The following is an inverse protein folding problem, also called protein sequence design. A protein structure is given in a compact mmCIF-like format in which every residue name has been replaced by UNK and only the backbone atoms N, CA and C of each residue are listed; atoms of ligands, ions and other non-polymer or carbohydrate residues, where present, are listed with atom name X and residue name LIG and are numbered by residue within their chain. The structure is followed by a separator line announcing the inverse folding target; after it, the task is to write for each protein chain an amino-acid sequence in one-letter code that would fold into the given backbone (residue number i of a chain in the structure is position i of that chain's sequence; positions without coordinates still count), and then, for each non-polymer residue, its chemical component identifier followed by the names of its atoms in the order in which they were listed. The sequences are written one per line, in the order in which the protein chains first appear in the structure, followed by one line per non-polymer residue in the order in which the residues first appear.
data_IF_547587151570
#
_entry.id   IF_547587151570
#
_cell.length_a   1.000
_cell.length_b   1.000
_cell.length_c   1.000
_cell.angle_alpha   90.00
_cell.angle_beta   90.00
_cell.angle_gamma   90.00
#
_symmetry.space_group_name_H-M   'P 1'
#
loop_
_entity.id
_entity.type
_entity.pdbx_description
1 polymer ?
#
# COMPACT_ATOMS: atom_id res chain seq x y z
N UNK A 1 -12.99 -46.80 -37.59
CA UNK A 1 -13.45 -46.26 -36.48
C UNK A 1 -13.28 -44.57 -37.26
N UNK A 2 -14.29 -43.38 -37.26
CA UNK A 2 -14.50 -42.51 -37.61
C UNK A 2 -13.03 -41.47 -37.31
N UNK A 3 -12.10 -41.00 -37.62
CA UNK A 3 -11.28 -40.21 -37.17
C UNK A 3 -11.58 -38.66 -37.58
N UNK A 4 -11.63 -37.85 -36.57
CA UNK A 4 -11.92 -36.33 -35.81
C UNK A 4 -10.71 -35.71 -35.82
N UNK A 5 -10.39 -35.09 -37.00
CA UNK A 5 -9.60 -34.23 -37.19
C UNK A 5 -9.67 -32.80 -36.95
N UNK A 6 -9.61 -31.68 -36.10
CA UNK A 6 -9.52 -30.09 -35.84
C UNK A 6 -10.21 -29.96 -34.34
N UNK A 7 -10.36 -28.80 -34.05
CA UNK A 7 -10.98 -28.39 -32.90
C UNK A 7 -12.43 -28.78 -33.39
N UNK A 8 -13.17 -29.08 -31.77
CA UNK A 8 -14.78 -29.00 -31.47
C UNK A 8 -15.30 -28.39 -30.43
N UNK A 9 -16.21 -27.68 -30.64
CA UNK A 9 -16.79 -26.80 -29.24
C UNK A 9 -17.42 -27.77 -28.22
N UNK A 10 -16.41 -27.37 -26.92
CA UNK A 10 -17.20 -28.75 -25.79
C UNK A 10 -17.10 -27.53 -25.00
N UNK A 11 -17.94 -27.99 -23.26
CA UNK A 11 -18.41 -27.47 -21.97
C UNK A 11 -17.60 -28.46 -21.17
N UNK A 12 -16.92 -27.64 -20.03
CA UNK A 12 -16.49 -28.10 -18.81
C UNK A 12 -17.16 -29.41 -18.16
N UNK A 13 -17.76 -29.83 -17.94
CA UNK A 13 -18.70 -30.95 -17.31
C UNK A 13 -18.03 -31.03 -15.72
N UNK A 14 -17.14 -31.06 -15.37
CA UNK A 14 -16.13 -31.38 -14.30
C UNK A 14 -14.35 -31.65 -13.84
N UNK A 15 -14.01 -30.75 -12.45
CA UNK A 15 -12.99 -30.69 -12.63
C UNK A 15 -11.99 -31.33 -11.55
N UNK A 16 -12.87 -32.45 -11.08
CA UNK A 16 -12.09 -33.11 -10.12
C UNK A 16 -11.47 -34.57 -10.21
N UNK A 17 -10.05 -34.05 -11.13
CA UNK A 17 -9.21 -35.13 -11.49
C UNK A 17 -8.58 -36.12 -10.93
N UNK A 18 -8.71 -37.41 -10.60
CA UNK A 18 -8.53 -38.36 -9.83
C UNK A 18 -7.15 -38.87 -9.85
N UNK A 19 -6.53 -38.61 -11.02
CA UNK A 19 -5.11 -38.64 -11.20
C UNK A 19 -4.23 -37.46 -10.98
N UNK A 20 -4.37 -36.23 -10.91
CA UNK A 20 -4.29 -34.89 -10.57
C UNK A 20 -2.93 -34.53 -11.73
N UNK A 21 -3.33 -35.04 -13.25
CA UNK A 21 -3.15 -34.43 -14.31
C UNK A 21 -3.40 -33.58 -14.58
N UNK A 22 -4.42 -32.55 -14.28
CA UNK A 22 -4.85 -31.66 -15.19
C UNK A 22 -6.03 -31.82 -15.52
N UNK A 23 -6.58 -32.83 -15.87
CA UNK A 23 -8.00 -33.15 -16.72
C UNK A 23 -8.87 -32.64 -16.11
N UNK A 24 -9.72 -32.64 -17.43
CA UNK A 24 -11.23 -32.16 -16.72
C UNK A 24 -12.03 -33.32 -17.70
N UNK A 25 -13.58 -33.39 -17.14
CA UNK A 25 -14.11 -33.72 -17.95
C UNK A 25 -15.13 -32.96 -18.84
N UNK A 26 -14.98 -33.15 -20.06
CA UNK A 26 -15.59 -32.49 -21.51
C UNK A 26 -16.70 -33.32 -21.75
N UNK A 27 -18.04 -32.23 -22.18
CA UNK A 27 -19.06 -32.94 -22.59
C UNK A 27 -18.76 -31.96 -24.34
N UNK A 28 -18.91 -33.24 -25.27
CA UNK A 28 -18.78 -32.68 -26.82
C UNK A 28 -20.23 -32.77 -27.80
N UNK A 29 -20.88 -32.04 -27.63
CA UNK A 29 -22.22 -32.31 -28.09
C UNK A 29 -22.53 -33.16 -29.61
N UNK A 30 -21.48 -32.52 -30.09
CA UNK A 30 -21.45 -32.62 -31.88
C UNK A 30 -20.42 -34.11 -32.45
N UNK A 31 -19.87 -34.55 -31.43
CA UNK A 31 -18.78 -35.74 -31.59
C UNK A 31 -19.56 -37.06 -30.41
N UNK A 32 -20.06 -36.65 -29.43
CA UNK A 32 -20.76 -37.60 -28.65
C UNK A 32 -22.14 -37.82 -28.34
N UNK A 33 -22.94 -36.79 -28.83
CA UNK A 33 -24.04 -36.62 -28.56
C UNK A 33 -24.32 -36.29 -27.06
N UNK A 34 -25.34 -35.96 -26.51
CA UNK A 34 -26.13 -35.69 -25.34
C UNK A 34 -25.43 -36.85 -24.41
N UNK A 35 -24.98 -36.24 -23.10
CA UNK A 35 -24.71 -36.98 -21.92
C UNK A 35 -23.51 -37.60 -21.73
N UNK A 36 -22.60 -37.95 -22.46
CA UNK A 36 -21.36 -38.17 -22.63
C UNK A 36 -20.54 -37.88 -22.19
N UNK A 37 -19.68 -37.88 -21.28
CA UNK A 37 -18.49 -37.16 -20.97
C UNK A 37 -17.29 -38.20 -20.91
N UNK A 38 -16.05 -37.27 -21.28
CA UNK A 38 -14.87 -37.95 -21.37
C UNK A 38 -13.90 -36.91 -20.80
N UNK A 39 -12.43 -37.53 -19.78
CA UNK A 39 -11.88 -36.97 -19.42
C UNK A 39 -10.41 -36.66 -20.51
N UNK A 40 -10.64 -35.06 -20.37
CA UNK A 40 -9.90 -35.12 -21.44
C UNK A 40 -8.07 -34.13 -21.32
N UNK A 41 -7.27 -34.85 -21.67
CA UNK A 41 -5.58 -34.53 -21.42
C UNK A 41 -5.66 -32.79 -21.71
N UNK A 42 -5.06 -31.99 -21.15
CA UNK A 42 -4.51 -30.49 -21.10
C UNK A 42 -3.74 -30.55 -21.90
N UNK A 43 -3.88 -29.43 -22.81
CA UNK A 43 -2.89 -29.04 -23.86
C UNK A 43 -2.84 -27.72 -23.31
N UNK A 44 -1.74 -27.46 -22.40
CA UNK A 44 -1.61 -26.02 -21.64
C UNK A 44 -0.29 -25.16 -22.30
N UNK A 45 0.16 -24.14 -22.47
CA UNK A 45 1.12 -23.26 -22.73
C UNK A 45 2.52 -23.71 -22.17
N UNK A 46 2.32 -24.29 -21.01
CA UNK A 46 3.68 -24.47 -20.46
C UNK A 46 3.25 -25.43 -19.33
N UNK A 47 4.02 -26.59 -18.73
CA UNK A 47 3.85 -27.59 -17.99
C UNK A 47 5.01 -28.68 -18.09
N UNK A 48 5.35 -28.36 -17.20
CA UNK A 48 7.10 -29.58 -16.68
C UNK A 48 6.83 -30.46 -15.60
N UNK A 49 7.59 -30.75 -14.83
CA UNK A 49 8.03 -31.03 -13.37
C UNK A 49 8.42 -30.09 -12.81
N UNK A 50 6.74 -29.75 -11.53
CA UNK A 50 6.78 -28.82 -10.55
C UNK A 50 7.06 -27.31 -11.17
N UNK A 51 6.79 -26.95 -12.61
CA UNK A 51 6.83 -25.53 -12.84
C UNK A 51 5.53 -26.04 -13.89
N UNK A 52 4.78 -24.72 -14.65
CA UNK A 52 3.84 -24.74 -15.99
C UNK A 52 2.73 -23.57 -15.55
N UNK A 53 2.04 -23.31 -16.45
CA UNK A 53 0.56 -22.38 -16.19
C UNK A 53 -0.40 -23.59 -16.06
N UNK A 54 -0.87 -23.45 -14.93
CA UNK A 54 -1.71 -24.46 -14.35
C UNK A 54 -3.50 -23.28 -13.86
N UNK A 55 -4.17 -23.06 -15.17
CA UNK A 55 -5.37 -22.62 -14.94
C UNK A 55 -6.32 -23.39 -15.47
N UNK A 56 -7.03 -23.93 -14.58
CA UNK A 56 -8.05 -24.93 -15.19
C UNK A 56 -9.40 -23.89 -15.08
N UNK A 57 -10.31 -24.54 -16.22
CA UNK A 57 -11.57 -23.33 -16.44
C UNK A 57 -12.68 -24.43 -15.61
N UNK A 58 -13.57 -23.29 -15.15
CA UNK A 58 -14.95 -23.62 -14.51
C UNK A 58 -15.54 -24.15 -14.81
N UNK A 59 -16.29 -25.19 -14.47
CA UNK A 59 -17.86 -25.99 -14.80
C UNK A 59 -18.67 -24.75 -15.57
N UNK A 60 -19.09 -25.74 -16.66
CA UNK A 60 -19.80 -24.87 -17.64
C UNK A 60 -19.02 -23.83 -18.65
N UNK A 61 -17.71 -23.79 -18.48
CA UNK A 61 -16.74 -22.78 -19.47
C UNK A 61 -17.05 -23.42 -21.13
N UNK A 62 -16.69 -22.90 -22.18
CA UNK A 62 -16.59 -22.62 -23.00
C UNK A 62 -15.34 -23.33 -23.84
N UNK A 63 -14.79 -24.39 -23.54
CA UNK A 63 -13.40 -24.85 -24.62
C UNK A 63 -13.31 -25.18 -25.91
N UNK A 64 -12.34 -25.71 -26.07
CA UNK A 64 -11.87 -26.20 -27.15
C UNK A 64 -11.34 -27.71 -27.45
N UNK A 65 -11.89 -28.84 -27.96
CA UNK A 65 -11.72 -29.68 -27.82
C UNK A 65 -10.90 -30.60 -29.30
N UNK A 66 -9.63 -31.28 -28.93
CA UNK A 66 -9.05 -32.15 -29.86
C UNK A 66 -9.05 -33.50 -29.08
N UNK A 67 -8.45 -34.84 -30.37
CA UNK A 67 -8.53 -35.77 -30.07
C UNK A 67 -7.30 -35.91 -30.49
N UNK A 68 -6.48 -37.06 -29.83
CA UNK A 68 -5.00 -37.51 -29.86
C UNK A 68 -5.12 -38.13 -31.28
N UNK A 69 -4.36 -37.69 -32.59
CA UNK A 69 -4.76 -39.06 -33.64
C UNK A 69 -6.03 -39.11 -34.49
N UNK A 70 -6.53 -38.01 -34.12
CA UNK A 70 -8.30 -37.60 -34.41
C UNK A 70 -9.09 -39.11 -33.61
N UNK A 71 -8.56 -39.69 -32.28
CA UNK A 71 -9.07 -40.41 -31.92
C UNK A 71 -10.26 -39.86 -30.44
N UNK A 72 -11.58 -40.61 -30.64
CA UNK A 72 -12.18 -40.03 -29.38
C UNK A 72 -12.25 -40.39 -28.55
N UNK A 73 -11.91 -41.49 -28.33
CA UNK A 73 -11.38 -42.04 -26.68
C UNK A 73 -9.93 -41.42 -26.26
N UNK A 74 -9.67 -40.33 -26.56
CA UNK A 74 -8.04 -39.66 -26.31
C UNK A 74 -8.70 -38.10 -26.16
N UNK A 75 -9.58 -37.62 -25.82
CA UNK A 75 -9.91 -36.10 -26.15
C UNK A 75 -8.58 -35.27 -25.37
N UNK A 76 -8.18 -33.93 -26.17
CA UNK A 76 -7.29 -33.21 -25.61
C UNK A 76 -8.42 -31.80 -25.23
N UNK A 77 -8.06 -31.07 -24.17
CA UNK A 77 -8.72 -29.52 -24.08
C UNK A 77 -7.86 -28.93 -24.21
N UNK A 78 -8.21 -27.66 -25.28
CA UNK A 78 -7.01 -26.60 -25.70
C UNK A 78 -7.61 -25.42 -25.53
N UNK A 79 -7.60 -24.59 -24.27
CA UNK A 79 -8.06 -22.75 -24.30
C UNK A 79 -9.41 -23.03 -24.15
N UNK A 80 -9.86 -21.85 -23.92
CA UNK A 80 -11.40 -21.38 -23.41
C UNK A 80 -11.59 -20.16 -24.71
N UNK A 81 -13.25 -20.25 -24.89
CA UNK A 81 -13.59 -18.74 -25.79
C UNK A 81 -14.71 -18.14 -24.50
N UNK A 82 -14.59 -17.18 -25.22
CA UNK A 82 -16.31 -16.63 -24.16
C UNK A 82 -17.50 -16.85 -24.89
N UNK A 83 -18.40 -17.09 -24.65
CA UNK A 83 -19.97 -17.16 -25.25
C UNK A 83 -20.44 -15.51 -25.24
N UNK A 84 -21.28 -15.91 -25.27
CA UNK A 84 -22.54 -14.23 -25.76
C UNK A 84 -22.38 -13.68 -24.32
N UNK A 85 -21.56 -12.36 -24.12
CA UNK A 85 -21.91 -11.12 -22.62
C UNK A 85 -20.55 -12.14 -21.54
N UNK A 86 -20.21 -13.04 -21.82
CA UNK A 86 -18.74 -13.54 -21.12
C UNK A 86 -17.34 -12.92 -21.14
N UNK A 87 -17.46 -12.16 -22.19
CA UNK A 87 -16.24 -11.16 -21.77
C UNK A 87 -16.03 -10.18 -20.74
N UNK A 88 -14.74 -9.84 -20.46
CA UNK A 88 -14.79 -9.10 -18.99
C UNK A 88 -15.62 -8.03 -19.02
N UNK A 89 -16.60 -7.09 -18.80
CA UNK A 89 -16.77 -5.65 -19.01
C UNK A 89 -16.10 -4.85 -19.30
N UNK A 90 -14.70 -4.77 -18.13
CA UNK A 90 -13.56 -3.94 -18.81
C UNK A 90 -12.74 -3.64 -19.86
N UNK A 91 -13.32 -5.54 -20.62
CA UNK A 91 -12.34 -5.46 -22.02
C UNK A 91 -13.51 -5.34 -22.89
N UNK A 92 -14.63 -4.62 -23.03
CA UNK A 92 -15.77 -4.28 -23.92
C UNK A 92 -14.68 -2.77 -24.44
N UNK A 93 -13.75 -2.43 -24.47
CA UNK A 93 -13.31 -0.99 -25.34
C UNK A 93 -13.46 -1.04 -26.66
N UNK A 94 -13.25 -0.25 -27.51
CA UNK A 94 -12.89 -0.03 -28.73
C UNK A 94 -11.86 -0.65 -28.92
N UNK A 95 -10.30 0.05 -28.58
CA UNK A 95 -9.41 -0.26 -28.85
C UNK A 95 -8.81 -1.52 -27.71
N UNK A 96 -9.07 -2.45 -28.40
CA UNK A 96 -9.07 -4.05 -27.69
C UNK A 96 -7.42 -4.25 -27.42
N UNK A 97 -6.64 -3.54 -28.01
CA UNK A 97 -5.09 -4.25 -27.81
C UNK A 97 -4.58 -2.93 -27.19
N UNK A 98 -4.81 -2.25 -26.47
CA UNK A 98 -4.43 -1.32 -25.44
C UNK A 98 -4.91 -1.99 -24.28
N UNK A 99 -5.64 -3.02 -23.71
CA UNK A 99 -6.00 -3.63 -22.75
C UNK A 99 -5.84 -4.92 -22.72
N UNK A 100 -4.85 -5.34 -21.90
CA UNK A 100 -4.68 -7.13 -21.43
C UNK A 100 -5.32 -7.22 -20.28
N UNK A 101 -6.22 -8.16 -19.36
CA UNK A 101 -6.40 -8.68 -18.36
C UNK A 101 -5.69 -10.36 -18.15
N UNK A 102 -5.72 -10.59 -17.17
CA UNK A 102 -5.78 -12.20 -16.33
C UNK A 102 -6.89 -11.81 -15.24
N UNK A 103 -7.62 -12.67 -15.47
CA UNK A 103 -9.14 -12.62 -14.39
C UNK A 103 -9.44 -13.88 -13.58
N UNK A 104 -9.79 -13.99 -12.69
CA UNK A 104 -10.06 -15.04 -12.03
C UNK A 104 -11.17 -15.10 -11.04
N UNK A 105 -11.87 -16.04 -10.25
CA UNK A 105 -13.11 -15.84 -9.29
C UNK A 105 -11.94 -14.78 -8.16
N UNK A 106 -12.84 -13.38 -8.16
CA UNK A 106 -12.37 -12.60 -7.14
C UNK A 106 -10.84 -11.86 -7.32
N UNK A 107 -9.38 -12.43 -8.21
CA UNK A 107 -8.41 -11.51 -8.30
C UNK A 107 -8.48 -11.28 -9.95
N UNK A 108 -8.06 -9.81 -10.49
CA UNK A 108 -7.74 -9.37 -11.54
C UNK A 108 -6.02 -8.94 -11.36
N UNK A 109 -5.76 -8.59 -12.89
CA UNK A 109 -4.42 -8.84 -12.82
C UNK A 109 -4.61 -7.31 -14.57
N UNK A 110 -4.58 -6.40 -14.61
CA UNK A 110 -5.28 -5.74 -16.01
C UNK A 110 -3.91 -4.63 -15.98
N UNK A 111 -3.31 -4.88 -17.61
CA UNK A 111 -2.33 -3.99 -18.07
C UNK A 111 -3.30 -2.75 -18.79
N UNK A 112 -3.46 -1.74 -18.86
CA UNK A 112 -3.78 -0.68 -19.68
C UNK A 112 -2.62 -0.07 -20.11
N UNK A 113 -3.05 0.31 -21.43
CA UNK A 113 -2.57 1.66 -22.42
C UNK A 113 -3.58 2.31 -23.07
N UNK A 114 -4.96 2.65 -22.30
CA UNK A 114 -5.52 3.40 -22.79
C UNK A 114 -6.00 4.43 -22.09
N UNK A 115 -6.71 5.96 -22.50
CA UNK A 115 -7.35 6.66 -21.73
C UNK A 115 -6.07 7.24 -20.25
N UNK A 116 -7.09 7.64 -19.43
CA UNK A 116 -6.16 8.60 -18.05
C UNK A 116 -5.68 7.29 -17.02
N UNK A 117 -6.13 6.06 -17.16
CA UNK A 117 -5.91 4.84 -16.42
C UNK A 117 -4.55 4.22 -16.56
N UNK A 118 -3.69 4.42 -17.13
CA UNK A 118 -2.50 3.73 -17.90
C UNK A 118 -1.52 3.03 -17.45
N UNK A 119 -1.75 1.88 -17.23
CA UNK A 119 -0.87 1.23 -15.79
C UNK A 119 -1.08 -0.26 -15.85
N UNK A 120 -0.61 -0.83 -14.34
CA UNK A 120 -1.14 -1.82 -14.39
C UNK A 120 -1.76 -1.91 -12.94
N UNK A 121 -2.97 -2.61 -12.92
CA UNK A 121 -4.05 -2.44 -11.84
C UNK A 121 -3.73 -3.84 -11.39
N UNK A 122 -3.89 -4.38 -9.99
CA UNK A 122 -3.46 -5.63 -9.46
C UNK A 122 -5.05 -5.14 -8.29
N UNK A 123 -5.71 -6.31 -8.40
CA UNK A 123 -7.39 -6.00 -7.39
C UNK A 123 -7.46 -7.57 -6.98
N UNK A 124 -8.09 -7.40 -5.49
CA UNK A 124 -8.33 -8.83 -5.23
C UNK A 124 -9.80 -8.77 -4.42
N UNK A 125 -10.58 -9.08 -4.88
CA UNK A 125 -12.18 -8.75 -4.20
C UNK A 125 -13.17 -9.63 -3.82
N UNK A 126 -14.22 -9.82 -3.31
CA UNK A 126 -15.50 -11.02 -2.93
C UNK A 126 -15.54 -11.95 -4.39
N UNK A 127 -15.44 -13.05 -3.98
CA UNK A 127 -15.21 -13.65 -2.75
C UNK A 127 -14.09 -14.21 -2.60
N UNK A 128 -13.23 -14.02 -2.75
CA UNK A 128 -11.88 -14.10 -2.37
C UNK A 128 -11.46 -13.65 -0.95
N UNK A 129 -11.57 -12.65 -1.03
CA UNK A 129 -11.59 -11.64 0.21
C UNK A 129 -12.86 -10.52 0.40
N UNK A 130 -13.26 -10.47 1.41
CA UNK A 130 -14.70 -9.59 1.98
C UNK A 130 -14.14 -8.43 1.60
N UNK A 131 -12.97 -7.54 1.97
CA UNK A 131 -12.18 -6.38 1.90
C UNK A 131 -11.33 -6.10 0.48
N UNK A 132 -12.02 -5.08 0.08
CA UNK A 132 -11.32 -5.59 -1.50
C UNK A 132 -9.71 -4.72 -1.44
N UNK A 133 -8.82 -5.29 -1.76
CA UNK A 133 -7.79 -5.18 -1.98
C UNK A 133 -6.82 -4.48 -3.01
N UNK A 134 -6.33 -3.17 -3.52
CA UNK A 134 -6.18 -2.72 -5.03
C UNK A 134 -4.25 -2.20 -4.46
N UNK A 135 -3.77 -2.58 -5.99
CA UNK A 135 -2.77 -2.44 -6.39
C UNK A 135 -2.61 -1.21 -7.44
N UNK A 136 -2.13 -0.02 -8.06
CA UNK A 136 -1.84 0.65 -9.05
C UNK A 136 -0.63 0.97 -9.30
N UNK A 137 -0.01 0.74 -10.54
CA UNK A 137 1.07 1.17 -10.95
C UNK A 137 0.73 2.58 -12.14
N UNK A 138 0.95 3.50 -11.69
CA UNK A 138 0.31 4.54 -13.45
C UNK A 138 1.31 5.69 -13.45
N UNK A 139 1.18 6.67 -13.90
CA UNK A 139 1.76 7.92 -14.03
C UNK A 139 1.94 8.75 -12.89
N UNK A 140 1.12 8.84 -11.83
CA UNK A 140 1.49 9.32 -10.14
C UNK A 140 2.72 8.43 -9.22
N UNK A 141 2.61 6.98 -9.84
CA UNK A 141 3.52 6.20 -8.78
C UNK A 141 2.84 4.75 -8.85
N UNK A 142 3.33 4.34 -7.64
CA UNK A 142 2.42 3.44 -6.53
C UNK A 142 1.65 3.34 -5.60
N UNK A 143 0.03 2.87 -6.52
CA UNK A 143 -0.59 3.11 -4.46
C UNK A 143 -1.42 1.67 -4.03
N UNK A 144 -0.85 1.29 -2.98
CA UNK A 144 -1.15 -0.01 -2.01
C UNK A 144 -2.40 0.74 -1.51
N UNK A 145 -3.65 0.10 -1.76
CA UNK A 145 -4.77 0.20 -1.23
C UNK A 145 -5.60 -0.46 -0.59
N UNK A 146 -6.05 -1.17 0.65
CA UNK A 146 -7.17 -1.43 1.49
C UNK A 146 -8.70 -0.45 2.09
N UNK A 147 -9.47 -0.76 0.64
CA UNK A 147 -10.64 0.13 0.84
C UNK A 147 -10.19 1.17 1.30
N UNK A 148 -9.67 2.17 1.18
CA UNK A 148 -9.30 3.72 1.21
C UNK A 148 -9.36 4.10 2.83
N UNK A 149 -8.89 2.65 3.88
CA UNK A 149 -9.02 2.68 4.95
C UNK A 149 -7.37 2.50 5.15
N UNK A 150 -7.07 1.95 4.44
CA UNK A 150 -5.16 2.07 4.69
C UNK A 150 -4.51 1.97 3.65
N UNK A 151 -3.99 3.05 3.14
CA UNK A 151 -2.93 3.43 1.81
C UNK A 151 -1.38 3.83 2.14
N UNK A 152 -0.61 3.30 1.06
CA UNK A 152 0.81 3.06 0.83
C UNK A 152 0.92 4.05 -0.52
N UNK A 153 1.30 5.02 -0.65
CA UNK A 153 1.82 5.89 -1.70
C UNK A 153 2.95 6.03 -2.19
N UNK A 154 3.80 5.72 -3.63
CA UNK A 154 5.18 6.41 -3.02
C UNK A 154 4.58 7.19 -5.08
N UNK A 155 4.83 8.26 -4.95
CA UNK A 155 4.98 9.48 -5.68
C UNK A 155 6.21 9.74 -5.94
N UNK A 156 6.14 10.82 -7.12
CA UNK A 156 7.46 11.20 -7.78
C UNK A 156 8.40 12.22 -6.30
N UNK A 157 7.56 12.90 -5.87
CA UNK A 157 8.06 13.67 -4.37
C UNK A 157 7.79 13.39 -2.89
N UNK A 158 6.93 12.29 -3.53
CA UNK A 158 6.02 11.95 -1.84
C UNK A 158 6.16 10.71 -1.81
N UNK A 159 6.55 10.07 -0.29
CA UNK A 159 6.01 8.57 0.07
C UNK A 159 5.10 8.81 1.70
N UNK A 160 3.74 8.62 1.56
CA UNK A 160 2.98 8.67 2.57
C UNK A 160 2.45 6.93 2.54
N UNK A 161 2.50 6.92 3.65
CA UNK A 161 1.91 5.39 4.74
C UNK A 161 0.52 6.08 5.49
N UNK A 162 -0.80 6.04 5.29
CA UNK A 162 -1.92 6.51 5.91
C UNK A 162 -2.96 5.50 6.60
N UNK A 163 -3.48 5.57 7.85
CA UNK A 163 -3.99 4.62 8.41
C UNK A 163 -5.40 5.29 8.74
N UNK A 164 -6.68 5.40 7.96
CA UNK A 164 -7.38 6.56 7.96
C UNK A 164 -6.96 8.13 8.25
N UNK A 165 -8.50 8.58 8.54
CA UNK A 165 -7.49 10.10 8.44
C UNK A 165 -6.71 10.37 9.82
N UNK A 166 -6.41 9.70 10.92
CA UNK A 166 -5.66 9.91 11.99
C UNK A 166 -4.57 9.62 12.14
N UNK A 167 -3.71 8.67 11.03
CA UNK A 167 -2.31 8.73 11.18
C UNK A 167 -1.41 8.72 9.89
N UNK A 168 -0.79 9.39 9.78
CA UNK A 168 0.02 9.28 8.71
C UNK A 168 1.78 8.71 9.11
N UNK A 169 2.37 8.33 7.80
CA UNK A 169 4.02 8.73 7.85
C UNK A 169 4.14 9.34 6.60
N UNK A 170 4.66 10.77 6.20
CA UNK A 170 4.89 11.38 5.44
C UNK A 170 6.31 11.86 5.00
N UNK A 171 6.87 11.34 3.89
CA UNK A 171 8.10 11.42 3.50
C UNK A 171 8.43 12.32 2.58
N UNK A 172 8.99 13.85 2.40
CA UNK A 172 8.81 14.79 1.49
C UNK A 172 10.54 14.88 1.06
N UNK A 173 10.68 15.91 -0.04
CA UNK A 173 12.62 16.09 -0.14
C UNK A 173 12.93 16.72 1.03
N UNK A 174 12.39 17.24 1.69
CA UNK A 174 12.86 18.34 2.78
C UNK A 174 11.87 18.05 4.62
N UNK A 175 11.03 16.88 4.60
CA UNK A 175 10.67 16.57 6.00
C UNK A 175 10.11 15.17 5.93
N UNK A 176 10.47 14.67 7.38
CA UNK A 176 9.80 13.54 7.37
C UNK A 176 9.00 13.39 8.56
N UNK A 177 7.43 13.51 8.33
CA UNK A 177 6.81 13.92 9.03
C UNK A 177 5.79 12.46 9.76
N UNK A 178 5.37 12.33 10.99
CA UNK A 178 4.64 11.38 11.77
C UNK A 178 4.01 11.90 12.32
N UNK A 179 2.33 11.54 11.94
CA UNK A 179 0.97 12.28 12.53
C UNK A 179 0.11 11.29 13.00
N UNK A 180 -0.20 11.09 14.21
CA UNK A 180 -1.20 10.68 14.87
C UNK A 180 -2.40 12.10 15.42
N UNK A 181 -3.33 12.41 14.95
CA UNK A 181 -4.74 13.55 15.21
C UNK A 181 -3.75 14.30 15.76
N UNK A 182 -3.52 15.01 16.74
CA UNK A 182 -3.23 16.26 16.92
C UNK A 182 -1.52 16.28 17.72
N UNK A 183 -1.35 15.10 17.53
CA UNK A 183 0.44 14.88 17.86
C UNK A 183 1.17 14.62 16.75
N UNK A 184 2.23 15.51 16.51
CA UNK A 184 2.89 15.47 15.31
C UNK A 184 4.67 15.45 15.57
N UNK A 185 5.14 14.75 14.47
CA UNK A 185 6.60 14.53 14.99
C UNK A 185 7.30 14.92 13.69
N UNK A 186 8.59 16.13 13.41
CA UNK A 186 8.75 16.91 12.37
C UNK A 186 10.39 16.77 12.18
N UNK A 187 11.17 16.11 11.10
CA UNK A 187 12.30 16.02 10.55
C UNK A 187 12.59 17.26 9.82
N UNK A 188 13.60 18.38 9.64
CA UNK A 188 13.69 18.61 8.73
C UNK A 188 15.15 18.99 8.61
N UNK A 189 15.95 19.40 7.93
CA UNK A 189 16.80 19.62 7.47
C UNK A 189 17.70 19.93 9.16
N UNK A 190 17.12 20.80 9.64
CA UNK A 190 17.80 21.67 11.10
C UNK A 190 17.35 21.47 11.95
N UNK A 191 16.20 20.70 12.26
CA UNK A 191 15.39 20.54 13.18
C UNK A 191 14.35 19.08 13.48
N UNK A 192 14.59 18.72 15.13
CA UNK A 192 13.58 17.76 15.30
C UNK A 192 12.36 18.52 16.07
N UNK A 193 11.11 18.22 15.84
CA UNK A 193 9.96 18.91 16.60
C UNK A 193 9.27 17.58 17.19
N UNK A 194 9.03 17.84 17.99
CA UNK A 194 7.33 16.83 18.52
C UNK A 194 6.61 18.17 19.21
N UNK A 195 5.72 17.76 18.60
CA UNK A 195 4.33 18.83 19.23
C UNK A 195 2.95 17.73 19.65
N UNK A 196 2.67 18.70 20.53
CA UNK A 196 1.09 18.20 21.08
C UNK A 196 0.86 19.25 21.97
N UNK A 197 -0.08 20.09 20.83
CA UNK A 197 -0.35 21.66 21.12
C UNK A 197 -1.34 21.92 22.48
N UNK A 198 -0.45 22.69 23.20
CA UNK A 198 0.24 23.85 23.25
C UNK A 198 1.45 23.26 23.26
N UNK A 199 2.29 22.10 24.14
CA UNK A 199 3.11 21.65 24.59
C UNK A 199 3.82 21.48 22.94
N UNK A 200 5.42 21.63 23.03
CA UNK A 200 6.24 21.34 21.68
C UNK A 200 7.84 20.94 22.47
N UNK A 201 8.50 19.98 21.89
CA UNK A 201 9.67 19.81 21.97
C UNK A 201 10.84 19.78 20.60
N UNK A 202 11.88 20.89 21.00
CA UNK A 202 12.50 21.06 19.44
C UNK A 202 13.82 21.16 19.94
N UNK A 203 14.37 20.23 19.07
CA UNK A 203 15.91 19.74 18.74
C UNK A 203 16.03 21.07 17.35
N UNK A 204 17.29 22.37 17.45
CA UNK A 204 17.40 22.92 16.56
C UNK A 204 18.89 23.21 16.56
N UNK A 205 19.44 23.11 14.96
CA UNK A 205 21.24 23.56 14.97
C UNK A 205 21.38 24.46 15.15
N UNK A 206 20.31 25.91 15.57
CA UNK A 206 20.51 26.93 15.44
C UNK A 206 20.31 27.54 17.44
N UNK A 207 19.24 26.91 17.76
CA UNK A 207 18.53 27.29 19.04
C UNK A 207 19.45 26.38 19.92
N UNK A 208 19.56 25.37 19.77
CA UNK A 208 19.54 24.06 20.47
C UNK A 208 18.00 23.13 20.91
N UNK A 209 18.39 22.79 22.59
CA UNK A 209 16.95 22.11 22.59
C UNK A 209 16.19 23.00 23.83
N UNK A 210 14.76 23.44 23.28
CA UNK A 210 13.45 24.39 23.40
C UNK A 210 12.64 22.98 23.99
N UNK A 211 12.06 22.97 25.26
CA UNK A 211 10.66 22.24 25.45
C UNK A 211 9.58 23.74 25.63
N UNK A 212 8.20 23.73 25.59
CA UNK A 212 7.57 24.81 25.84
C UNK A 212 6.86 24.15 26.42
N UNK A 213 5.51 24.79 27.16
CA UNK A 213 4.45 24.53 27.17
C UNK A 213 3.98 25.92 27.92
N UNK A 214 3.34 27.21 27.43
CA UNK A 214 3.35 28.50 27.72
C UNK A 214 2.34 28.53 28.77
N UNK A 215 2.84 29.36 29.79
CA UNK A 215 3.99 30.13 29.92
C UNK A 215 5.31 29.59 30.10
N UNK A 216 5.38 28.61 30.25
CA UNK A 216 6.62 27.48 30.75
C UNK A 216 7.16 26.99 29.70
N UNK A 217 8.73 27.68 29.68
CA UNK A 217 9.82 27.22 28.92
C UNK A 217 11.23 26.59 29.62
N UNK A 218 11.96 25.92 28.77
CA UNK A 218 13.08 25.41 29.31
C UNK A 218 14.32 25.11 28.13
N UNK A 219 15.18 26.00 27.61
CA UNK A 219 16.32 26.18 26.88
C UNK A 219 17.54 25.91 27.10
N UNK A 220 18.32 24.76 26.31
CA UNK A 220 19.76 24.68 26.71
C UNK A 220 20.19 24.88 25.51
N UNK A 221 21.13 25.97 25.08
CA UNK A 221 21.73 26.44 23.65
C UNK A 221 23.26 26.72 24.20
N UNK A 222 24.22 26.98 23.28
CA UNK A 222 25.03 27.37 23.43
C UNK A 222 25.64 28.30 23.86
N UNK A 223 24.87 29.22 24.08
CA UNK A 223 24.33 30.76 24.70
C UNK A 223 24.16 30.62 26.87
N UNK A 224 23.62 29.69 27.25
CA UNK A 224 23.21 29.27 28.22
C UNK A 224 22.30 28.32 28.17
N UNK A 225 21.66 27.96 29.53
CA UNK A 225 20.42 27.16 29.92
C UNK A 225 19.49 28.12 30.33
N UNK A 226 18.20 28.09 29.90
CA UNK A 226 17.09 28.99 30.85
C UNK A 226 16.03 28.10 31.10
N UNK A 227 15.75 28.25 32.07
CA UNK A 227 14.21 27.45 33.12
C UNK A 227 13.51 28.81 32.89
N UNK A 228 12.02 29.27 32.45
CA UNK A 228 11.17 30.10 32.68
C UNK A 228 9.99 29.68 32.53
N UNK A 229 9.00 30.51 33.31
CA UNK A 229 7.73 30.70 33.30
C UNK A 229 6.96 32.10 33.11
N UNK A 230 6.03 32.65 33.45
CA UNK A 230 5.30 33.65 33.13
C UNK A 230 6.04 34.75 34.28
N UNK A 231 6.90 34.22 35.61
CA UNK A 231 6.94 35.48 36.30
C UNK A 231 8.55 35.12 37.19
N UNK A 232 8.92 33.69 36.82
CA UNK A 232 10.10 32.77 37.44
C UNK A 232 11.03 32.78 36.41
N UNK A 233 12.01 32.92 36.46
CA UNK A 233 13.12 32.42 35.56
C UNK A 233 14.44 32.18 36.18
N UNK A 234 15.31 31.13 35.67
CA UNK A 234 16.85 31.02 35.92
C UNK A 234 17.65 30.57 34.82
N UNK A 235 18.19 31.25 35.03
CA UNK A 235 19.08 31.65 33.91
C UNK A 235 20.79 31.16 33.70
N UNK A 236 21.14 30.03 33.18
CA UNK A 236 23.05 29.84 34.20
C UNK A 236 23.39 29.96 32.11
N UNK A 237 24.45 31.14 32.27
CA UNK A 237 25.29 31.67 31.30
C UNK A 237 27.09 31.81 31.77
N UNK A 238 27.71 32.05 30.76
CA UNK A 238 29.15 32.30 30.91
C UNK A 238 29.23 33.53 31.72
N UNK A 239 28.32 34.36 31.64
CA UNK A 239 28.66 35.96 32.21
C UNK A 239 28.03 36.09 33.43
N UNK A 240 26.78 35.15 34.03
CA UNK A 240 26.40 35.25 35.22
C UNK A 240 25.41 33.94 35.78
N UNK A 241 25.14 33.54 36.72
CA UNK A 241 23.82 32.68 37.40
C UNK A 241 22.64 33.32 37.63
N UNK A 242 21.68 33.51 37.04
CA UNK A 242 20.67 34.26 37.67
C UNK A 242 18.96 33.21 38.10
N UNK A 243 18.71 33.63 39.70
CA UNK A 243 17.40 33.38 39.51
C UNK A 243 16.86 34.70 40.10
N UNK A 244 14.82 34.70 39.35
CA UNK A 244 13.86 35.57 39.74
C UNK A 244 12.95 35.10 40.02
N UNK A 245 12.00 35.41 40.71
CA UNK A 245 10.26 35.37 40.67
C UNK A 245 9.28 36.71 40.33
N UNK A 246 10.22 37.62 39.48
CA UNK A 246 9.55 38.75 39.21
C UNK A 246 9.79 39.88 40.19
N UNK A 247 9.64 39.88 41.23
CA UNK A 247 9.58 40.15 42.08
C UNK A 247 10.82 40.71 42.70
N UNK A 248 11.75 39.32 42.72
CA UNK A 248 12.95 39.55 43.73
C UNK A 248 14.18 38.45 42.35
N UNK A 249 15.10 39.44 42.87
CA UNK A 249 16.63 38.19 42.09
C UNK A 249 17.59 38.15 43.08
N UNK A 250 18.22 37.03 42.13
CA UNK A 250 19.65 36.78 43.31
C UNK A 250 20.51 36.32 41.86
N UNK A 251 21.63 37.37 41.67
CA UNK A 251 22.72 37.03 40.57
C UNK A 251 24.22 37.00 40.87
N UNK A 252 24.82 36.28 40.79
CA UNK A 252 26.26 35.35 41.23
C UNK A 252 26.87 36.11 39.32
N UNK A 253 27.64 36.82 39.69
CA UNK A 253 28.45 37.10 38.68
C UNK A 253 29.76 36.79 38.72
N UNK A 254 30.94 36.52 38.33
CA UNK A 254 32.26 36.51 38.09
C UNK A 254 32.84 36.49 39.62
N UNK A 255 32.54 37.96 40.08
CA UNK A 255 33.25 38.15 41.05
C UNK A 255 32.35 39.08 42.41
N UNK A 256 31.13 39.26 42.25
CA UNK A 256 29.99 39.90 42.95
C UNK A 256 28.83 38.60 43.26
N UNK A 257 28.07 38.80 44.23
CA UNK A 257 26.77 38.56 44.44
C UNK A 257 25.44 39.70 44.62
N UNK A 258 24.78 39.62 43.89
CA UNK A 258 24.01 40.77 43.58
C UNK A 258 22.36 40.38 44.13
N UNK A 259 22.04 40.78 44.88
CA UNK A 259 20.70 40.60 45.75
C UNK A 259 19.54 41.49 45.24
N UNK A 260 18.30 41.64 44.36
CA UNK A 260 17.39 42.38 44.60
C UNK A 260 18.07 43.75 43.32
N UNK A 261 19.07 43.45 42.67
CA UNK A 261 19.85 44.50 41.92
C UNK A 261 20.45 45.64 42.80
N UNK A 262 20.71 45.02 44.22
CA UNK A 262 21.76 46.09 45.27
C UNK A 262 20.70 47.01 46.27
N UNK A 263 19.15 46.62 46.11
CA UNK A 263 18.27 47.04 46.92
C UNK A 263 18.61 46.48 48.63
N UNK A 264 19.02 47.07 49.28
CA UNK A 264 19.66 47.11 51.07
C UNK A 264 17.91 46.81 51.42
N UNK A 265 17.21 45.26 50.91
CA UNK A 265 16.54 45.03 51.65
C UNK A 265 16.23 43.19 51.51
N UNK A 266 16.85 42.64 52.68
CA UNK A 266 16.59 41.28 52.68
C UNK A 266 15.47 41.49 53.95
N UNK A 267 14.21 41.09 53.76
CA UNK A 267 13.53 41.20 54.72
C UNK A 267 12.80 39.47 55.00
#
# INVERSE_FOLDING_TARGET
MAKFFGKYRGKVAGVKDPLHLGRIQVQVASIFGEGRLSWAMPCVPYAGKDVGLFTVPHVGSNIWVEFEGGDVDYPIWSGCFWGQDELPQALKVDERDKIQMFRTEGMTVTFNNQGENKGITIVVEHPTVERKLKMIFDANGIEINNKDETTIKIMADMIELKNRDNSTVTITVDTIDLKQSSVETKLTASTIDLTCNPATLKLSTSSGIELNNSPANAKFSSTGIELATAAASTKVTPAQIEMSNGAANIKLLPIAVNINNGALEVI
#
